data_IF_348297086796
#
_entry.id   IF_348297086796
#
_cell.length_a   1.000
_cell.length_b   1.000
_cell.length_c   1.000
_cell.angle_alpha   90.00
_cell.angle_beta   90.00
_cell.angle_gamma   90.00
#
_symmetry.space_group_name_H-M   'P 1'
#
loop_
_entity.id
_entity.type
_entity.pdbx_description
1 polymer ?
#
# COMPACT_ATOMS: atom_id res chain seq x y z
N UNK A 1 -25.58 38.99 -15.90
CA UNK A 1 -24.38 38.14 -16.46
C UNK A 1 -24.16 37.22 -15.29
N UNK A 2 -24.53 36.02 -14.91
CA UNK A 2 -24.83 35.54 -13.63
C UNK A 2 -23.86 34.02 -14.18
N UNK A 3 -22.41 33.94 -13.36
CA UNK A 3 -21.91 32.77 -13.67
C UNK A 3 -21.93 32.01 -12.60
N UNK A 4 -23.64 30.97 -13.19
CA UNK A 4 -23.27 29.98 -12.14
C UNK A 4 -22.48 28.92 -12.35
N UNK A 5 -21.27 29.01 -11.06
CA UNK A 5 -20.35 28.10 -10.13
C UNK A 5 -21.52 26.41 -10.46
N UNK A 6 -21.45 25.96 -11.45
CA UNK A 6 -22.05 24.66 -11.31
C UNK A 6 -20.98 23.83 -10.39
N UNK A 7 -21.43 23.74 -9.44
CA UNK A 7 -20.89 22.18 -8.27
C UNK A 7 -21.14 21.27 -9.36
N UNK A 8 -19.87 20.76 -9.27
CA UNK A 8 -20.21 18.54 -9.95
C UNK A 8 -21.34 18.50 -8.44
N UNK A 9 -22.18 17.74 -9.10
CA UNK A 9 -23.33 17.25 -8.06
C UNK A 9 -22.59 15.69 -7.87
N UNK A 10 -21.96 15.27 -6.53
CA UNK A 10 -21.39 14.22 -5.92
C UNK A 10 -23.23 13.26 -5.92
N UNK A 11 -23.16 12.49 -6.90
CA UNK A 11 -24.42 11.65 -6.85
C UNK A 11 -24.26 10.12 -7.41
N UNK A 12 -23.46 9.89 -5.75
CA UNK A 12 -24.54 8.23 -5.56
C UNK A 12 -24.91 7.43 -6.28
N UNK A 13 -24.71 5.73 -6.51
CA UNK A 13 -24.90 4.84 -6.66
C UNK A 13 -24.26 4.18 -8.31
N UNK A 14 -25.20 4.58 -9.30
CA UNK A 14 -24.74 4.72 -10.51
C UNK A 14 -22.97 4.53 -11.26
N UNK A 15 -22.58 5.84 -11.09
CA UNK A 15 -21.80 6.57 -11.50
C UNK A 15 -20.19 5.21 -11.01
N UNK A 16 -20.37 5.44 -9.86
CA UNK A 16 -19.41 3.88 -8.62
C UNK A 16 -18.92 2.73 -9.56
N UNK A 17 -20.38 2.06 -10.22
CA UNK A 17 -20.12 1.16 -10.86
C UNK A 17 -19.55 1.24 -12.90
N UNK A 18 -19.64 2.11 -13.06
CA UNK A 18 -19.00 2.35 -14.56
C UNK A 18 -17.77 3.15 -14.36
N UNK A 19 -17.16 3.56 -13.07
CA UNK A 19 -16.11 3.85 -12.85
C UNK A 19 -14.86 2.04 -12.49
N UNK A 20 -15.97 1.28 -11.74
CA UNK A 20 -14.78 0.00 -11.37
C UNK A 20 -14.74 -0.78 -12.69
N UNK A 21 -15.51 -0.76 -13.41
CA UNK A 21 -15.64 -1.56 -14.88
C UNK A 21 -14.75 -0.69 -15.71
N UNK A 22 -14.25 0.67 -15.70
CA UNK A 22 -13.38 0.95 -16.56
C UNK A 22 -12.27 0.52 -16.21
N UNK A 23 -11.72 1.12 -14.50
CA UNK A 23 -10.31 0.80 -14.07
C UNK A 23 -9.81 -0.41 -14.30
N UNK A 24 -10.77 -1.88 -13.97
CA UNK A 24 -10.92 -2.81 -14.40
C UNK A 24 -10.44 -3.26 -15.79
N UNK A 25 -11.22 -2.55 -16.68
CA UNK A 25 -10.69 -2.45 -18.25
C UNK A 25 -9.00 -1.77 -18.38
N UNK A 26 -8.93 -1.26 -18.01
CA UNK A 26 -7.88 -0.24 -17.95
C UNK A 26 -6.04 -1.96 -17.76
N UNK A 27 -7.08 -1.67 -16.02
CA UNK A 27 -6.02 -3.14 -15.78
C UNK A 27 -5.98 -4.53 -16.30
N UNK A 28 -7.05 -4.88 -16.83
CA UNK A 28 -7.39 -5.77 -17.71
C UNK A 28 -6.53 -5.86 -19.29
N UNK A 29 -5.96 -4.56 -19.80
CA UNK A 29 -5.66 -4.31 -20.94
C UNK A 29 -4.40 -4.79 -21.38
N UNK A 30 -3.05 -5.28 -19.83
CA UNK A 30 -1.92 -5.91 -19.77
C UNK A 30 -2.25 -7.08 -18.98
N UNK A 31 -3.16 -8.09 -19.08
CA UNK A 31 -3.47 -9.31 -18.92
C UNK A 31 -2.43 -10.30 -18.30
N UNK A 32 -1.76 -10.44 -19.62
CA UNK A 32 -0.20 -11.19 -19.00
C UNK A 32 0.37 -10.98 -18.06
N UNK A 33 0.97 -9.55 -17.60
CA UNK A 33 1.42 -8.60 -16.98
C UNK A 33 1.08 -8.76 -15.85
N UNK A 34 -0.08 -8.52 -15.50
CA UNK A 34 -0.88 -8.16 -14.13
C UNK A 34 -1.16 -9.81 -13.58
N UNK A 35 -1.13 -11.00 -14.62
CA UNK A 35 -1.60 -12.17 -14.04
C UNK A 35 0.11 -12.70 -13.34
N UNK A 36 1.47 -11.99 -14.38
CA UNK A 36 2.46 -12.27 -13.67
C UNK A 36 2.55 -11.36 -12.47
N UNK A 37 2.12 -10.40 -11.95
CA UNK A 37 2.52 -9.47 -10.72
C UNK A 37 1.32 -10.16 -9.99
N UNK A 38 0.58 -10.84 -10.04
CA UNK A 38 -0.48 -11.29 -8.70
C UNK A 38 0.01 -12.72 -8.52
N UNK A 39 0.65 -13.52 -9.66
CA UNK A 39 1.26 -14.55 -9.56
C UNK A 39 2.37 -14.56 -8.44
N UNK A 40 3.00 -13.78 -8.43
CA UNK A 40 4.33 -13.27 -7.78
C UNK A 40 4.00 -12.93 -6.23
N UNK A 41 2.93 -11.73 -6.32
CA UNK A 41 2.25 -11.40 -5.17
C UNK A 41 1.98 -12.62 -3.97
N UNK A 42 1.47 -13.51 -4.51
CA UNK A 42 0.83 -14.41 -4.27
C UNK A 42 2.20 -15.74 -3.53
N UNK A 43 3.01 -15.49 -4.28
CA UNK A 43 4.33 -16.68 -4.15
C UNK A 43 5.24 -16.18 -3.23
N UNK A 44 5.21 -14.83 -3.10
CA UNK A 44 6.23 -14.21 -2.17
C UNK A 44 5.77 -14.10 -0.91
N UNK A 45 4.83 -14.19 -0.38
CA UNK A 45 4.05 -14.35 0.86
C UNK A 45 4.07 -15.90 1.13
N UNK A 46 4.04 -16.72 0.07
CA UNK A 46 4.37 -18.00 0.29
C UNK A 46 5.73 -18.65 1.16
N UNK A 47 6.63 -17.82 0.38
CA UNK A 47 8.50 -18.56 0.36
C UNK A 47 9.17 -17.85 1.80
N UNK A 48 7.98 -16.47 2.25
CA UNK A 48 9.18 -15.53 3.36
C UNK A 48 8.98 -17.03 4.89
N UNK A 49 8.01 -17.64 4.93
CA UNK A 49 8.40 -18.75 6.10
C UNK A 49 9.03 -19.58 6.28
N UNK A 50 9.06 -20.58 4.70
CA UNK A 50 10.43 -20.76 4.72
C UNK A 50 11.88 -20.63 4.81
N UNK A 51 11.81 -19.30 4.83
CA UNK A 51 13.37 -18.91 5.70
C UNK A 51 13.31 -18.96 7.11
N UNK A 52 12.19 -18.64 7.64
CA UNK A 52 12.12 -18.67 9.36
C UNK A 52 12.04 -20.62 9.26
N UNK A 53 11.79 -21.35 8.74
CA UNK A 53 11.87 -22.84 9.03
C UNK A 53 13.11 -23.27 8.81
N UNK A 54 13.95 -22.87 8.24
CA UNK A 54 15.32 -23.19 7.58
C UNK A 54 16.26 -22.74 8.49
N UNK A 55 15.98 -21.33 9.11
CA UNK A 55 16.92 -20.70 9.88
C UNK A 55 16.88 -21.97 11.46
N UNK A 56 15.28 -22.44 11.64
CA UNK A 56 15.24 -22.86 13.13
C UNK A 56 15.82 -24.81 12.86
N UNK A 57 15.68 -25.52 11.27
CA UNK A 57 15.71 -26.60 11.76
C UNK A 57 17.77 -26.24 11.63
N UNK A 58 17.81 -25.21 11.14
CA UNK A 58 19.81 -24.88 11.34
C UNK A 58 19.71 -24.97 12.56
N UNK A 59 19.32 -23.82 13.32
CA UNK A 59 19.60 -23.70 15.08
C UNK A 59 19.44 -24.74 15.98
N UNK A 60 18.44 -25.66 15.38
CA UNK A 60 18.23 -26.83 16.29
C UNK A 60 18.92 -28.50 16.30
N UNK A 61 19.74 -27.72 14.89
CA UNK A 61 20.75 -28.87 14.67
C UNK A 61 21.80 -28.52 15.13
N UNK A 62 22.47 -27.34 15.38
CA UNK A 62 23.44 -26.62 16.21
C UNK A 62 23.21 -27.09 17.59
N UNK A 63 21.75 -26.93 18.15
CA UNK A 63 21.69 -26.78 19.46
C UNK A 63 21.32 -28.27 20.03
N UNK A 64 21.45 -29.30 19.17
CA UNK A 64 21.27 -30.72 19.79
C UNK A 64 22.06 -31.16 20.55
N UNK A 65 21.76 -31.61 22.03
CA UNK A 65 22.76 -32.15 23.00
C UNK A 65 23.22 -33.36 22.46
N UNK A 66 24.78 -32.94 22.24
CA UNK A 66 25.94 -34.15 21.79
C UNK A 66 26.31 -33.89 20.54
N UNK A 67 25.85 -32.61 19.33
CA UNK A 67 26.49 -32.42 18.40
C UNK A 67 28.10 -32.27 18.23
N UNK A 68 28.61 -33.39 18.19
CA UNK A 68 29.96 -32.76 17.88
C UNK A 68 30.51 -32.12 16.08
N UNK A 69 30.46 -31.43 15.93
CA UNK A 69 30.53 -30.62 14.44
C UNK A 69 31.99 -31.38 13.90
N UNK A 70 31.70 -31.80 12.94
CA UNK A 70 32.83 -32.29 12.19
C UNK A 70 32.93 -30.72 10.76
N UNK A 71 33.51 -30.51 10.21
CA UNK A 71 33.53 -29.76 9.65
C UNK A 71 33.02 -29.54 8.73
N UNK A 72 32.43 -31.21 7.67
CA UNK A 72 32.25 -31.62 6.61
C UNK A 72 30.60 -31.11 6.75
N UNK A 73 30.30 -31.69 7.87
CA UNK A 73 28.73 -31.31 8.12
C UNK A 73 28.11 -29.68 7.64
N UNK A 74 28.90 -28.62 8.04
CA UNK A 74 28.50 -27.36 7.55
C UNK A 74 29.03 -27.33 5.72
N UNK A 75 29.93 -27.86 5.81
CA UNK A 75 29.83 -27.62 4.23
C UNK A 75 29.11 -28.11 3.14
N UNK A 76 28.22 -28.96 3.87
CA UNK A 76 27.11 -29.68 2.69
C UNK A 76 25.93 -29.00 3.25
N UNK A 77 25.92 -27.94 4.09
CA UNK A 77 24.44 -26.54 4.46
C UNK A 77 24.62 -25.49 3.46
N UNK A 78 26.05 -24.82 3.95
CA UNK A 78 26.53 -23.76 2.98
C UNK A 78 25.78 -23.55 1.22
N UNK A 79 25.88 -24.40 0.73
CA UNK A 79 25.81 -24.31 -0.68
C UNK A 79 23.95 -24.60 -0.64
N UNK A 80 23.20 -24.96 -0.04
CA UNK A 80 22.13 -25.09 0.07
C UNK A 80 21.26 -24.26 0.68
N UNK A 81 21.92 -23.62 2.01
CA UNK A 81 21.76 -22.31 2.30
C UNK A 81 21.79 -21.11 0.97
N UNK A 82 23.07 -20.99 0.42
CA UNK A 82 23.38 -20.34 -0.73
C UNK A 82 22.48 -20.27 -1.80
N UNK A 83 22.19 -21.23 -1.62
CA UNK A 83 21.59 -21.75 -3.21
C UNK A 83 19.80 -21.12 -3.23
N UNK A 84 18.89 -21.70 -1.43
CA UNK A 84 18.10 -20.87 -1.33
C UNK A 84 18.23 -19.60 -1.50
N UNK A 85 18.42 -18.86 -0.35
CA UNK A 85 18.93 -17.19 -0.35
C UNK A 85 19.14 -16.70 -2.20
N UNK A 86 19.80 -17.22 -2.72
CA UNK A 86 19.79 -16.56 -4.38
C UNK A 86 18.40 -17.02 -5.37
N UNK A 87 17.81 -18.10 -4.75
CA UNK A 87 16.45 -18.21 -5.78
C UNK A 87 15.54 -17.35 -4.94
N UNK A 88 15.53 -16.99 -3.84
CA UNK A 88 14.84 -15.97 -2.85
C UNK A 88 15.00 -14.26 -3.25
N UNK A 89 16.56 -14.38 -3.70
CA UNK A 89 16.94 -13.04 -4.21
C UNK A 89 16.53 -12.36 -5.36
N UNK A 90 16.87 -13.88 -6.71
CA UNK A 90 16.06 -13.86 -7.21
C UNK A 90 14.84 -13.53 -8.08
N UNK A 91 14.14 -14.43 -7.64
CA UNK A 91 12.26 -14.14 -7.03
C UNK A 91 12.07 -12.45 -6.83
N UNK A 92 12.70 -11.89 -5.78
CA UNK A 92 12.12 -10.64 -4.81
C UNK A 92 12.89 -9.40 -6.09
N UNK A 93 14.01 -10.15 -6.40
CA UNK A 93 14.62 -8.79 -8.16
C UNK A 93 13.39 -9.32 -8.90
N UNK A 94 13.21 -10.22 -9.79
CA UNK A 94 11.96 -10.24 -10.46
C UNK A 94 10.97 -9.78 -10.12
N UNK A 95 10.08 -10.01 -8.97
CA UNK A 95 9.26 -9.20 -8.03
C UNK A 95 9.09 -7.36 -8.25
N UNK A 96 10.15 -6.88 -8.04
CA UNK A 96 10.14 -5.81 -7.73
C UNK A 96 10.84 -4.64 -9.60
N UNK A 97 11.42 -5.52 -10.35
CA UNK A 97 11.07 -5.34 -11.97
C UNK A 97 9.78 -5.23 -12.34
N UNK A 98 8.69 -6.61 -12.22
CA UNK A 98 7.74 -6.49 -12.60
C UNK A 98 6.98 -5.35 -12.01
N UNK A 99 6.49 -5.46 -10.55
CA UNK A 99 6.24 -4.33 -10.20
C UNK A 99 6.36 -2.83 -10.83
N UNK A 100 7.39 -2.60 -11.03
CA UNK A 100 7.88 -0.92 -11.78
C UNK A 100 7.63 -1.27 -13.34
N UNK A 101 7.30 -2.71 -13.94
CA UNK A 101 6.71 -2.14 -15.18
C UNK A 101 5.43 -2.17 -15.52
N UNK A 102 4.64 -2.47 -14.16
CA UNK A 102 3.27 -2.70 -14.32
C UNK A 102 2.88 -1.44 -13.69
N UNK A 103 3.55 -0.54 -13.02
CA UNK A 103 3.47 1.25 -12.49
C UNK A 103 3.42 1.98 -13.56
N UNK A 104 4.65 1.53 -14.44
CA UNK A 104 5.07 2.21 -15.70
C UNK A 104 3.74 2.26 -16.67
N UNK A 105 3.59 1.11 -16.74
CA UNK A 105 2.21 1.27 -17.75
C UNK A 105 0.88 1.40 -17.36
N UNK A 106 0.63 1.05 -16.04
CA UNK A 106 -0.89 1.49 -15.38
C UNK A 106 -0.68 2.85 -15.66
N UNK A 107 0.16 4.07 -15.04
CA UNK A 107 0.83 5.45 -15.21
C UNK A 107 0.16 5.82 -16.51
N UNK A 108 0.98 5.11 -17.84
CA UNK A 108 0.74 5.76 -19.20
C UNK A 108 -1.01 5.49 -19.42
N UNK A 109 -1.55 4.18 -19.01
CA UNK A 109 -2.50 4.03 -19.92
C UNK A 109 -3.94 4.75 -18.76
N UNK A 110 -3.61 5.22 -17.30
CA UNK A 110 -4.41 6.50 -16.61
C UNK A 110 -3.99 7.37 -17.45
N UNK A 111 -2.90 7.99 -17.88
CA UNK A 111 -2.59 9.18 -18.61
C UNK A 111 -3.58 9.25 -19.80
N UNK A 112 -3.51 8.28 -21.14
CA UNK A 112 -3.96 8.01 -22.16
C UNK A 112 -5.51 8.57 -21.95
N UNK A 113 -5.75 7.33 -20.94
CA UNK A 113 -7.56 7.59 -20.65
C UNK A 113 -7.89 8.78 -20.32
N UNK A 114 -7.33 9.87 -19.59
CA UNK A 114 -7.67 10.61 -18.88
C UNK A 114 -7.49 12.23 -20.19
N UNK A 115 -6.50 11.97 -21.05
CA UNK A 115 -6.01 12.44 -22.42
C UNK A 115 -7.67 12.86 -23.34
N UNK A 116 -7.77 11.25 -23.49
CA UNK A 116 -8.83 10.98 -24.18
C UNK A 116 -10.46 11.49 -23.76
N UNK A 117 -10.69 11.93 -22.37
CA UNK A 117 -11.53 12.55 -21.84
C UNK A 117 -12.11 13.40 -22.08
N UNK A 118 -10.64 14.69 -21.46
CA UNK A 118 -10.47 16.04 -21.11
C UNK A 118 -10.38 16.41 -22.58
N UNK A 119 -11.26 16.88 -23.55
CA UNK A 119 -10.83 17.72 -24.85
C UNK A 119 -11.20 19.19 -24.06
N UNK A 120 -10.00 20.32 -24.32
CA UNK A 120 -10.15 21.80 -23.85
C UNK A 120 -10.89 22.14 -22.79
N UNK A 121 -10.24 22.27 -21.64
CA UNK A 121 -10.30 23.59 -20.62
C UNK A 121 -8.54 23.39 -19.66
N UNK A 122 -8.41 24.75 -19.41
CA UNK A 122 -6.77 25.26 -18.91
C UNK A 122 -5.89 24.34 -18.71
N UNK A 123 -5.18 24.31 -19.52
CA UNK A 123 -3.31 23.53 -19.56
C UNK A 123 -2.72 23.26 -18.52
N UNK A 124 -2.70 24.48 -17.59
CA UNK A 124 -1.65 24.65 -16.58
C UNK A 124 -2.39 24.07 -15.50
N UNK A 125 -3.17 24.32 -14.68
CA UNK A 125 -4.08 23.80 -13.49
C UNK A 125 -4.69 22.07 -13.63
N UNK A 126 -5.18 22.07 -15.26
CA UNK A 126 -5.05 20.69 -15.09
C UNK A 126 -4.47 19.53 -15.21
N UNK A 127 -2.85 20.08 -16.31
CA UNK A 127 -1.72 19.32 -15.63
C UNK A 127 -1.46 18.75 -14.47
N UNK A 128 -1.45 19.30 -13.51
CA UNK A 128 -0.98 19.18 -12.20
C UNK A 128 -2.25 18.44 -11.24
N UNK A 129 -3.17 18.59 -11.68
CA UNK A 129 -4.76 17.50 -10.97
C UNK A 129 -4.82 16.64 -11.60
N UNK A 130 -4.55 16.14 -12.72
CA UNK A 130 -4.48 15.17 -13.54
C UNK A 130 -3.33 14.30 -13.32
N UNK A 131 -2.46 14.87 -13.03
CA UNK A 131 -0.94 13.17 -12.53
C UNK A 131 -1.38 12.96 -11.42
N UNK A 132 -1.79 13.80 -10.37
CA UNK A 132 -1.83 13.69 -8.88
C UNK A 132 -3.01 12.90 -8.90
N UNK A 133 -4.28 12.61 -10.06
CA UNK A 133 -5.37 11.94 -9.66
C UNK A 133 -5.33 10.25 -10.62
N UNK A 134 -4.28 10.24 -11.34
CA UNK A 134 -3.79 9.10 -11.79
C UNK A 134 -2.73 8.69 -11.32
N UNK A 135 -2.00 9.45 -10.41
CA UNK A 135 -1.11 8.60 -8.77
C UNK A 135 -1.93 7.99 -8.06
N UNK A 136 -3.03 8.71 -7.46
CA UNK A 136 -3.97 8.24 -6.38
C UNK A 136 -5.01 6.98 -7.38
N UNK A 137 -4.98 6.41 -8.67
CA UNK A 137 -5.57 5.60 -8.93
C UNK A 137 -4.65 4.58 -9.40
N UNK A 138 -3.68 5.20 -9.83
CA UNK A 138 -2.42 3.93 -9.60
C UNK A 138 -2.26 3.28 -8.09
N UNK A 139 -2.23 4.17 -6.79
CA UNK A 139 -2.16 3.36 -5.83
C UNK A 139 -3.88 2.48 -5.17
N UNK A 140 -4.46 3.08 -5.43
CA UNK A 140 -5.56 2.32 -5.33
C UNK A 140 -5.43 0.63 -6.23
N UNK A 141 -5.03 0.85 -7.26
CA UNK A 141 -4.74 -0.43 -7.89
C UNK A 141 -3.44 -1.17 -7.42
N UNK A 142 -2.79 -0.39 -6.66
CA UNK A 142 -1.83 -1.28 -5.86
C UNK A 142 -2.01 -1.82 -4.76
N UNK A 143 -3.04 -1.33 -3.97
CA UNK A 143 -3.39 -2.03 -3.04
C UNK A 143 -4.63 -2.98 -3.35
N UNK A 144 -5.33 -3.27 -4.68
CA UNK A 144 -6.28 -4.53 -4.92
C UNK A 144 -5.48 -5.37 -5.69
N UNK A 145 -4.12 -4.80 -6.24
CA UNK A 145 -3.34 -5.99 -6.95
C UNK A 145 -2.56 -6.85 -5.97
N UNK A 146 -1.87 -6.08 -4.94
CA UNK A 146 -0.55 -6.51 -4.37
C UNK A 146 -1.21 -6.72 -2.86
N UNK A 147 -1.30 -5.53 -1.89
CA UNK A 147 -1.54 -6.21 -0.85
C UNK A 147 -2.10 -6.51 0.12
N UNK A 148 -3.48 -6.31 -0.76
CA UNK A 148 -5.02 -7.41 -0.64
C UNK A 148 -4.06 -8.92 -0.43
N UNK A 149 -3.53 -9.25 -1.48
CA UNK A 149 -3.00 -10.97 -1.89
C UNK A 149 -2.27 -11.38 -0.61
N UNK A 150 -0.72 -10.44 -0.07
CA UNK A 150 -0.58 -10.35 0.61
C UNK A 150 -1.25 -10.77 2.40
N UNK A 151 -2.60 -9.76 2.64
CA UNK A 151 -3.63 -10.38 3.84
C UNK A 151 -3.67 -11.61 3.38
N UNK A 152 -4.48 -11.77 2.39
CA UNK A 152 -5.55 -13.08 2.07
C UNK A 152 -4.66 -14.35 2.45
N UNK A 153 -3.27 -14.37 1.42
CA UNK A 153 -2.33 -15.73 1.57
C UNK A 153 -1.41 -15.30 2.20
N UNK A 154 -0.65 -13.98 2.79
CA UNK A 154 0.33 -14.67 3.36
C UNK A 154 0.04 -14.42 5.03
N UNK A 155 -1.02 -14.03 5.62
CA UNK A 155 -1.36 -14.12 6.89
C UNK A 155 -1.80 -15.64 7.15
N UNK A 156 -2.78 -16.64 6.28
CA UNK A 156 -3.05 -17.99 6.31
C UNK A 156 -1.79 -18.75 5.77
N UNK A 157 -1.25 -18.59 5.25
CA UNK A 157 0.65 -18.74 4.97
C UNK A 157 1.48 -18.95 6.32
N UNK A 158 1.45 -17.91 6.82
CA UNK A 158 2.89 -17.76 8.10
C UNK A 158 1.84 -18.85 9.15
N UNK A 159 0.87 -18.48 9.35
CA UNK A 159 -0.40 -19.12 10.40
C UNK A 159 0.27 -21.14 10.24
N UNK A 160 -0.41 -21.57 9.15
CA UNK A 160 -0.19 -22.69 8.38
C UNK A 160 1.34 -23.02 8.92
N UNK A 161 2.40 -22.33 8.42
CA UNK A 161 3.40 -22.59 9.02
C UNK A 161 4.14 -22.45 10.07
N UNK A 162 3.10 -21.35 10.87
CA UNK A 162 3.72 -21.31 12.31
C UNK A 162 3.07 -22.94 13.43
N UNK A 163 1.40 -23.38 12.78
CA UNK A 163 1.22 -25.17 13.34
C UNK A 163 2.22 -25.95 13.30
N UNK A 164 3.20 -25.87 11.88
CA UNK A 164 3.61 -26.86 11.65
C UNK A 164 5.05 -26.59 12.10
N UNK A 165 5.67 -25.85 12.78
CA UNK A 165 7.06 -25.19 13.68
C UNK A 165 6.53 -25.20 14.61
N UNK A 166 5.52 -24.51 15.53
CA UNK A 166 5.85 -24.14 16.92
C UNK A 166 4.35 -24.15 17.02
N UNK A 167 3.32 -24.64 17.70
CA UNK A 167 2.16 -24.51 17.39
C UNK A 167 1.55 -23.72 18.48
N UNK A 168 2.54 -24.01 19.86
CA UNK A 168 1.89 -23.16 20.91
C UNK A 168 2.29 -21.87 21.07
N UNK A 169 2.85 -21.56 19.77
CA UNK A 169 3.38 -20.52 19.70
C UNK A 169 2.13 -19.29 18.78
N UNK A 170 1.24 -20.29 18.08
CA UNK A 170 0.70 -19.23 17.63
C UNK A 170 -0.37 -18.36 18.06
N UNK A 171 -1.08 -18.76 19.26
CA UNK A 171 -2.05 -17.96 20.12
C UNK A 171 -0.81 -16.97 20.53
N UNK A 172 -0.27 -17.18 21.37
CA UNK A 172 0.88 -15.69 21.32
C UNK A 172 0.85 -15.21 20.68
N UNK A 173 1.45 -15.29 19.06
CA UNK A 173 1.47 -14.50 17.89
C UNK A 173 0.47 -13.78 17.34
N UNK A 174 -0.86 -14.39 17.53
CA UNK A 174 -2.02 -13.49 17.15
C UNK A 174 -2.56 -12.42 18.46
N UNK A 175 -2.12 -12.86 19.39
CA UNK A 175 -2.51 -11.81 20.28
C UNK A 175 -1.43 -10.63 20.44
N UNK A 176 -0.66 -10.99 19.67
CA UNK A 176 0.46 -10.07 19.99
C UNK A 176 0.05 -8.72 18.62
N UNK A 177 -0.85 -9.30 17.89
CA UNK A 177 -1.25 -8.24 16.77
C UNK A 177 -2.20 -7.30 17.67
N UNK A 178 -2.85 -7.82 18.40
CA UNK A 178 -4.29 -7.29 18.98
C UNK A 178 -3.40 -5.68 19.61
N UNK A 179 -2.53 -5.33 20.00
CA UNK A 179 -2.22 -4.04 20.25
C UNK A 179 -1.90 -3.06 18.74
N UNK A 180 -1.58 -3.51 17.91
CA UNK A 180 -1.39 -2.81 16.43
C UNK A 180 -2.75 -2.84 15.89
N UNK A 181 -4.17 -3.42 16.35
CA UNK A 181 -4.74 -3.49 15.90
C UNK A 181 -5.51 -2.48 16.59
N UNK A 182 -5.65 -2.24 18.03
CA UNK A 182 -6.20 -1.51 19.09
C UNK A 182 -5.91 -0.03 18.56
N UNK A 183 -4.29 -0.28 18.52
CA UNK A 183 -3.91 1.19 17.47
C UNK A 183 -4.04 1.94 16.48
N UNK A 184 -4.64 1.12 15.78
CA UNK A 184 -5.31 1.38 14.42
C UNK A 184 -6.46 1.76 14.95
N UNK A 185 -7.26 1.53 15.49
CA UNK A 185 -8.78 1.77 15.71
C UNK A 185 -8.90 3.09 16.81
N UNK A 186 -8.13 3.15 17.29
CA UNK A 186 -7.86 4.56 18.58
C UNK A 186 -7.65 5.64 17.60
N UNK A 187 -6.29 5.42 17.40
CA UNK A 187 -5.75 6.37 16.43
C UNK A 187 -6.34 6.99 15.02
N UNK A 188 -6.69 5.99 14.07
CA UNK A 188 -7.12 5.67 12.97
C UNK A 188 -8.47 6.78 12.77
N UNK A 189 -9.26 7.05 13.54
CA UNK A 189 -10.74 8.17 13.50
C UNK A 189 -10.04 9.57 13.47
N UNK A 190 -9.31 9.49 14.90
CA UNK A 190 -8.34 10.75 14.49
C UNK A 190 -7.73 11.37 13.67
N UNK A 191 -6.97 10.40 13.09
CA UNK A 191 -6.11 10.88 11.88
C UNK A 191 -7.33 11.02 10.89
N UNK A 192 -8.42 10.25 10.51
CA UNK A 192 -9.25 11.09 9.31
C UNK A 192 -9.44 11.83 9.56
N UNK A 193 -10.43 12.14 10.77
CA UNK A 193 -10.73 13.55 11.42
C UNK A 193 -10.01 14.96 10.87
N UNK A 194 -8.54 14.75 11.52
CA UNK A 194 -7.65 15.66 11.52
C UNK A 194 -7.30 15.67 9.94
N UNK A 195 -7.05 14.98 9.11
CA UNK A 195 -6.72 15.09 7.74
C UNK A 195 -8.06 15.47 6.97
N UNK A 196 -9.22 14.84 7.17
CA UNK A 196 -10.60 15.55 6.19
C UNK A 196 -10.42 17.52 7.11
N UNK A 197 -10.39 17.62 8.09
CA UNK A 197 -10.09 19.15 8.49
C UNK A 197 -9.24 20.02 7.97
N UNK A 198 -7.69 19.23 7.51
CA UNK A 198 -6.69 19.99 6.51
C UNK A 198 -7.02 19.91 5.17
N UNK A 199 -8.05 19.41 4.52
CA UNK A 199 -8.37 19.35 3.13
C UNK A 199 -10.01 20.36 3.03
N UNK A 200 -10.53 20.17 3.91
CA UNK A 200 -11.46 21.51 3.94
C UNK A 200 -11.03 22.55 4.09
N UNK A 201 -10.27 22.99 5.02
CA UNK A 201 -9.12 24.37 5.67
C UNK A 201 -8.47 24.55 4.17
N UNK A 202 -8.14 23.60 3.46
CA UNK A 202 -7.92 23.59 2.20
C UNK A 202 -7.83 24.44 1.20
N UNK A 203 -9.18 23.78 0.95
CA UNK A 203 -10.38 23.66 0.01
C UNK A 203 -10.93 25.94 0.47
N UNK A 204 -10.73 26.19 1.50
CA UNK A 204 -11.24 27.48 2.30
C UNK A 204 -9.95 28.39 1.91
N UNK A 205 -8.69 27.98 1.51
CA UNK A 205 -7.94 29.12 1.55
C UNK A 205 -7.90 29.52 -0.07
N UNK A 206 -7.76 28.46 -0.72
CA UNK A 206 -7.99 28.00 -1.93
C UNK A 206 -9.12 29.32 -2.65
N UNK A 207 -10.61 29.34 -2.14
CA UNK A 207 -11.86 30.03 -2.46
C UNK A 207 -11.25 31.49 -1.64
N UNK A 208 -10.59 31.65 -0.77
CA UNK A 208 -10.38 32.86 -0.46
C UNK A 208 -9.37 33.47 -1.28
N UNK A 209 -8.40 32.60 -1.76
CA UNK A 209 -7.59 33.12 -2.83
C UNK A 209 -8.43 33.84 -4.08
N UNK A 210 -9.46 32.91 -4.43
CA UNK A 210 -10.01 33.58 -5.54
C UNK A 210 -11.32 34.53 -5.58
N UNK A 211 -12.29 34.50 -3.91
CA UNK A 211 -12.25 35.90 -3.53
C UNK A 211 -11.69 37.23 -3.21
N UNK A 212 -10.28 37.08 -3.40
CA UNK A 212 -9.47 38.27 -2.88
C UNK A 212 -9.37 38.49 -1.21
N UNK A 213 -10.54 37.41 -0.66
CA UNK A 213 -10.96 37.79 0.79
C UNK A 213 -9.59 37.29 1.81
N UNK A 214 -9.11 38.70 2.01
CA UNK A 214 -7.52 38.29 3.25
C UNK A 214 -8.15 38.31 4.50
N UNK A 215 -9.37 37.97 4.91
CA UNK A 215 -10.02 37.74 6.38
C UNK A 215 -10.01 36.15 6.11
N UNK A 216 -10.85 35.52 5.36
CA UNK A 216 -11.18 34.32 4.85
C UNK A 216 -10.02 33.23 4.79
N UNK A 217 -8.86 34.23 4.18
CA UNK A 217 -7.54 33.49 3.99
C UNK A 217 -7.25 33.49 5.21
N UNK A 218 -6.62 34.18 6.07
CA UNK A 218 -5.83 34.22 7.22
C UNK A 218 -6.07 33.09 8.41
N UNK A 219 -7.56 33.08 8.31
CA UNK A 219 -8.57 32.24 9.09
C UNK A 219 -8.39 31.21 8.09
N UNK A 220 -8.51 30.50 7.09
CA UNK A 220 -8.78 29.60 7.12
C UNK A 220 -6.72 28.93 6.72
N UNK A 221 -6.15 29.58 6.83
CA UNK A 221 -4.07 29.50 7.31
C UNK A 221 -4.61 28.92 8.47
N UNK A 222 -4.61 29.49 9.59
CA UNK A 222 -4.56 29.03 10.53
C UNK A 222 -5.52 28.32 10.82
N UNK A 223 -6.53 27.46 10.57
CA UNK A 223 -7.21 26.02 10.79
C UNK A 223 -6.21 25.31 9.93
N UNK A 224 -5.71 25.51 8.84
CA UNK A 224 -5.12 24.51 8.08
C UNK A 224 -3.23 23.76 8.99
N UNK A 225 -2.54 25.24 9.50
CA UNK A 225 -1.60 25.13 10.14
C UNK A 225 -1.84 24.48 11.47
N UNK A 226 -2.98 24.76 12.38
CA UNK A 226 -3.50 23.94 13.79
C UNK A 226 -3.70 22.21 13.23
N UNK A 227 -4.55 22.09 12.15
CA UNK A 227 -4.78 20.94 11.50
C UNK A 227 -3.81 19.88 11.04
N UNK A 228 -2.63 20.87 10.68
CA UNK A 228 -1.47 20.03 10.36
C UNK A 228 -0.85 19.86 11.32
N UNK A 229 -0.87 20.33 12.22
CA UNK A 229 -0.18 19.99 14.17
C UNK A 229 -0.52 19.02 14.30
N UNK A 230 -1.87 18.49 14.22
CA UNK A 230 -2.28 17.36 15.31
C UNK A 230 -2.52 16.70 14.41
N UNK A 231 -2.81 16.38 12.60
CA UNK A 231 -2.40 15.55 11.95
C UNK A 231 -1.22 14.91 12.29
N UNK A 232 -0.17 15.69 12.08
CA UNK A 232 1.30 15.18 11.93
C UNK A 232 1.48 14.68 14.13
N UNK A 233 1.25 14.69 14.60
CA UNK A 233 1.10 14.45 16.01
C UNK A 233 0.79 12.89 16.39
N UNK A 234 -0.47 13.02 16.24
CA UNK A 234 -1.17 11.91 15.95
C UNK A 234 -0.81 10.66 14.81
N UNK A 235 -0.42 11.23 13.88
CA UNK A 235 0.59 10.05 12.53
C UNK A 235 2.20 9.98 13.60
N UNK A 236 2.53 10.71 14.41
CA UNK A 236 3.66 9.92 14.82
C UNK A 236 3.79 9.47 16.44
N UNK A 237 2.18 9.45 16.71
CA UNK A 237 2.10 8.44 17.72
C UNK A 237 1.71 7.48 17.10
N UNK A 238 0.61 7.03 16.10
CA UNK A 238 0.57 6.26 15.34
C UNK A 238 2.10 5.34 14.73
N UNK A 239 3.14 5.84 14.33
CA UNK A 239 4.07 5.03 14.00
C UNK A 239 5.20 4.66 15.00
N UNK A 240 5.13 5.54 16.11
CA UNK A 240 5.94 5.12 17.74
C UNK A 240 5.38 3.64 17.98
N UNK A 241 3.78 3.71 18.26
CA UNK A 241 2.94 2.77 19.13
C UNK A 241 2.31 1.60 18.22
N UNK A 242 2.07 1.91 16.46
CA UNK A 242 1.67 0.77 16.14
C UNK A 242 2.54 -0.15 15.38
#
# INVERSE_FOLDING_TARGET
MNTKSNAIPLTTGGQKRSWLKELLQILFQNKLLMSVVIILSIISPIIEPVQAFMAKNFLDRLTAKNAVFLSQDIAGFIPLIAGIFLIMTAIRLINHLADKIVDARLKIAFQQFYFDRQLKQNAGEDVSRTINDCEQARKIVDIIQKDIWVVIIGLPSVLIWQMQIAEEWVLPLVFSAVPALCFTFLFGPAVRKWSRRRLESLASISQAVCDANRNKLFTGQKDFYRSSVFFELYKKFAEIFG
#
